data_IF_592249438670
#
_entry.id   IF_592249438670
#
_cell.length_a   1.000
_cell.length_b   1.000
_cell.length_c   1.000
_cell.angle_alpha   90.00
_cell.angle_beta   90.00
_cell.angle_gamma   90.00
#
_symmetry.space_group_name_H-M   'P 1'
#
loop_
_entity.id
_entity.type
_entity.pdbx_description
1 polymer ?
#
# COMPACT_ATOMS: atom_id res chain seq x y z
N UNK A 1 -13.21 29.36 21.50
CA UNK A 1 -12.79 28.07 20.40
C UNK A 1 -13.32 27.00 20.97
N UNK A 2 -15.04 27.06 19.48
CA UNK A 2 -15.95 25.76 19.55
C UNK A 2 -14.99 24.92 18.30
N UNK A 3 -15.42 23.38 18.68
CA UNK A 3 -15.31 22.63 17.58
C UNK A 3 -16.39 21.66 17.31
N UNK A 4 -16.59 21.93 16.17
CA UNK A 4 -18.25 20.41 16.01
C UNK A 4 -17.43 19.40 15.27
N UNK A 5 -18.31 18.32 15.51
CA UNK A 5 -17.56 16.79 15.18
C UNK A 5 -19.52 16.44 14.88
N UNK A 6 -19.36 15.93 13.94
CA UNK A 6 -20.09 14.57 13.48
C UNK A 6 -19.57 13.36 13.92
N UNK A 7 -20.27 12.16 14.54
CA UNK A 7 -20.03 10.74 14.37
C UNK A 7 -20.48 10.08 13.38
N UNK A 8 -19.95 8.69 13.14
CA UNK A 8 -20.50 7.83 11.98
C UNK A 8 -22.57 7.39 12.51
N UNK A 9 -22.24 7.71 13.89
CA UNK A 9 -23.50 7.31 14.50
C UNK A 9 -24.82 8.50 14.07
N UNK A 10 -24.37 9.65 13.82
CA UNK A 10 -25.04 11.32 13.49
C UNK A 10 -25.18 11.53 14.50
N UNK A 11 -24.40 11.26 15.95
CA UNK A 11 -24.88 11.88 17.30
C UNK A 11 -23.65 13.38 16.34
N UNK A 12 -24.25 14.33 16.93
CA UNK A 12 -23.11 15.72 16.74
C UNK A 12 -22.56 16.03 18.45
N UNK A 13 -21.54 15.98 18.79
CA UNK A 13 -20.05 16.57 19.46
C UNK A 13 -19.76 17.93 19.34
N UNK A 14 -19.95 18.71 20.33
CA UNK A 14 -19.49 19.98 20.27
C UNK A 14 -18.32 19.93 21.90
N UNK A 15 -17.05 20.26 20.80
CA UNK A 15 -16.09 20.14 22.09
C UNK A 15 -15.65 22.12 22.33
N UNK A 16 -16.18 22.61 23.57
CA UNK A 16 -16.02 23.55 23.94
C UNK A 16 -14.57 24.12 24.67
N UNK A 17 -13.70 24.85 24.45
CA UNK A 17 -12.47 24.95 25.60
C UNK A 17 -13.35 26.08 26.68
N UNK A 18 -13.07 25.47 28.13
CA UNK A 18 -13.52 25.93 29.05
C UNK A 18 -12.07 26.78 29.88
N UNK A 19 -11.95 27.78 30.66
CA UNK A 19 -11.06 28.39 31.36
C UNK A 19 -11.15 27.71 32.68
N UNK A 20 -9.93 27.30 33.42
CA UNK A 20 -9.94 26.76 34.82
C UNK A 20 -10.52 27.67 35.56
N UNK A 21 -11.13 27.34 36.82
CA UNK A 21 -11.64 28.29 38.01
C UNK A 21 -12.47 29.23 37.75
N UNK A 22 -13.33 29.17 36.58
CA UNK A 22 -14.49 30.04 36.74
C UNK A 22 -15.87 29.97 37.16
N UNK A 23 -15.86 29.02 38.10
CA UNK A 23 -16.98 28.83 38.80
C UNK A 23 -17.89 27.86 37.80
N UNK A 24 -17.80 27.33 36.92
CA UNK A 24 -18.48 26.77 36.22
C UNK A 24 -18.77 25.67 37.09
N UNK A 25 -20.18 24.74 37.65
CA UNK A 25 -20.01 23.87 38.53
C UNK A 25 -19.66 22.33 38.04
N UNK A 26 -20.02 22.13 36.56
CA UNK A 26 -19.41 20.88 36.07
C UNK A 26 -18.09 20.76 36.00
N UNK A 27 -17.50 21.70 35.41
CA UNK A 27 -15.90 21.73 35.05
C UNK A 27 -15.09 21.97 36.21
N UNK A 28 -15.93 22.52 37.38
CA UNK A 28 -14.83 22.36 38.60
C UNK A 28 -15.11 20.99 39.38
N UNK A 29 -16.19 20.56 39.05
CA UNK A 29 -16.79 19.01 39.55
C UNK A 29 -15.48 18.03 38.50
N UNK A 30 -15.31 18.30 37.43
CA UNK A 30 -14.04 16.85 36.78
C UNK A 30 -12.74 17.29 36.92
N UNK A 31 -12.58 18.43 37.58
CA UNK A 31 -11.36 18.93 37.73
C UNK A 31 -11.21 18.30 39.39
N UNK A 32 -12.27 18.48 40.53
CA UNK A 32 -11.93 17.99 41.73
C UNK A 32 -12.01 16.28 41.18
N UNK A 33 -13.08 15.90 40.72
CA UNK A 33 -13.10 14.20 40.55
C UNK A 33 -11.46 13.88 40.21
N UNK A 34 -10.97 14.50 39.05
CA UNK A 34 -9.82 14.12 38.66
C UNK A 34 -8.57 14.24 39.39
N UNK A 35 -8.72 15.26 40.09
CA UNK A 35 -7.62 15.49 41.53
C UNK A 35 -7.59 14.16 42.49
N UNK A 36 -8.96 13.43 42.52
CA UNK A 36 -9.76 13.06 43.72
C UNK A 36 -8.86 11.46 43.29
N UNK A 37 -8.98 11.51 41.55
CA UNK A 37 -8.49 9.84 41.28
C UNK A 37 -6.88 9.91 42.06
N UNK A 38 -6.26 10.60 41.52
CA UNK A 38 -4.37 10.69 41.67
C UNK A 38 -4.32 9.75 43.17
N UNK A 39 -5.76 9.29 44.41
CA UNK A 39 -4.85 9.28 45.45
C UNK A 39 -5.75 7.83 45.36
N UNK A 40 -6.78 7.53 44.24
CA UNK A 40 -7.08 6.16 44.27
C UNK A 40 -5.77 5.00 44.03
N UNK A 41 -6.01 3.45 44.66
CA UNK A 41 -4.72 2.77 44.15
C UNK A 41 -4.93 1.74 43.56
N UNK A 42 -5.86 2.00 43.24
CA UNK A 42 -6.52 1.09 41.78
C UNK A 42 -7.06 1.69 40.64
N UNK A 43 -6.65 1.26 39.42
CA UNK A 43 -7.01 1.66 38.65
C UNK A 43 -7.99 0.80 37.69
N UNK A 44 -9.65 0.86 37.47
CA UNK A 44 -10.02 0.06 36.64
C UNK A 44 -9.40 -0.20 35.37
N UNK A 45 -9.21 -1.53 34.90
CA UNK A 45 -8.76 -1.62 33.44
C UNK A 45 -9.94 -1.14 32.54
N UNK A 46 -9.96 -0.31 31.62
CA UNK A 46 -10.91 -0.45 30.61
C UNK A 46 -10.83 -1.58 29.20
N UNK A 47 -11.77 -2.27 29.07
CA UNK A 47 -11.81 -2.97 28.09
C UNK A 47 -11.39 -2.56 26.88
N UNK A 48 -10.91 -2.34 25.88
CA UNK A 48 -10.88 -2.06 24.68
C UNK A 48 -11.97 -2.54 23.29
N UNK A 49 -12.44 -1.71 23.23
CA UNK A 49 -13.57 -2.50 22.33
C UNK A 49 -12.60 -3.11 20.77
N UNK A 50 -13.69 -3.80 20.12
CA UNK A 50 -12.60 -4.74 19.15
C UNK A 50 -12.30 -3.69 18.28
N UNK A 51 -12.74 -2.66 17.91
CA UNK A 51 -12.14 -2.18 16.98
C UNK A 51 -10.75 -1.38 17.51
N UNK A 52 -10.77 -0.50 18.87
CA UNK A 52 -9.64 -0.20 19.35
C UNK A 52 -8.62 -1.38 19.19
N UNK A 53 -8.69 -2.55 19.54
CA UNK A 53 -7.94 -3.96 19.73
C UNK A 53 -7.33 -3.79 18.52
N UNK A 54 -7.87 -4.41 17.32
CA UNK A 54 -7.81 -4.12 16.07
C UNK A 54 -6.68 -3.44 15.20
N UNK A 55 -7.14 -1.90 15.70
CA UNK A 55 -6.60 -0.80 15.60
C UNK A 55 -4.79 -0.79 16.46
N UNK A 56 -4.96 -1.11 17.58
CA UNK A 56 -3.46 -1.09 17.99
C UNK A 56 -2.64 -2.10 17.52
N UNK A 57 -3.31 -3.61 17.12
CA UNK A 57 -2.44 -4.42 16.23
C UNK A 57 -2.24 -4.18 15.56
N UNK A 58 -2.72 -3.74 14.51
CA UNK A 58 -2.90 -3.02 13.02
C UNK A 58 -1.55 -2.51 13.02
N UNK A 59 -1.74 -1.18 13.63
CA UNK A 59 -0.67 0.07 14.23
C UNK A 59 1.16 -0.86 14.48
N UNK A 60 0.80 -2.01 15.48
CA UNK A 60 2.14 -2.62 16.03
C UNK A 60 2.64 -3.64 14.65
N UNK A 61 1.58 -3.89 14.32
CA UNK A 61 2.20 -4.89 12.75
C UNK A 61 3.33 -4.03 11.48
N UNK A 62 2.01 -2.92 11.39
CA UNK A 62 2.89 -1.79 10.43
C UNK A 62 4.32 -0.55 10.95
N UNK A 63 4.27 -0.55 12.07
CA UNK A 63 5.47 -0.30 13.18
C UNK A 63 6.41 -1.72 12.67
N UNK A 64 6.94 -2.81 13.23
CA UNK A 64 6.99 -3.69 13.19
C UNK A 64 7.69 -3.96 11.47
N UNK A 65 6.88 -3.82 10.52
CA UNK A 65 7.14 -3.70 9.16
C UNK A 65 8.60 -2.55 8.70
N UNK A 66 7.70 -1.44 9.03
CA UNK A 66 8.49 -0.45 8.53
C UNK A 66 9.79 -0.36 9.36
N UNK A 67 9.84 -0.87 10.21
CA UNK A 67 11.67 -1.02 11.06
C UNK A 67 12.00 -2.09 10.23
N UNK A 68 11.57 -3.13 9.81
CA UNK A 68 11.96 -3.68 9.53
C UNK A 68 12.80 -3.55 8.26
N UNK A 69 12.05 -2.51 7.05
CA UNK A 69 12.37 -2.04 5.55
C UNK A 69 13.63 -1.00 6.02
N UNK A 70 13.34 -0.70 7.20
CA UNK A 70 14.14 0.67 7.57
C UNK A 70 16.10 -0.06 7.70
N UNK A 71 15.86 -1.33 7.71
CA UNK A 71 16.78 -1.92 8.53
C UNK A 71 17.26 -2.93 7.74
N UNK A 72 16.85 -3.00 6.81
CA UNK A 72 17.14 -3.74 5.14
C UNK A 72 17.36 -2.96 3.94
N UNK A 73 18.57 -3.54 3.27
CA UNK A 73 19.60 -2.87 2.43
C UNK A 73 18.22 -2.99 0.74
N UNK A 74 17.62 -2.26 0.67
CA UNK A 74 15.80 -2.03 0.24
C UNK A 74 16.52 -1.39 -0.85
N UNK A 75 18.01 -1.15 -1.17
CA UNK A 75 18.40 -0.67 -2.39
C UNK A 75 17.75 -1.67 -3.53
N UNK A 76 17.85 -2.97 -3.81
CA UNK A 76 18.27 -4.07 -4.29
C UNK A 76 16.81 -4.42 -4.25
N UNK A 77 15.81 -4.50 -3.43
CA UNK A 77 14.35 -4.80 -3.76
C UNK A 77 13.13 -3.73 -3.03
N UNK A 78 12.57 -3.13 -4.23
CA UNK A 78 11.94 -1.75 -3.94
C UNK A 78 11.16 -2.12 -3.48
N UNK A 79 10.80 -2.63 -2.19
CA UNK A 79 9.57 -3.32 -1.30
C UNK A 79 8.74 -2.18 -0.91
N UNK A 80 7.38 -2.43 -0.84
CA UNK A 80 6.70 -1.13 -0.74
C UNK A 80 6.69 -1.32 0.94
N UNK A 81 6.50 -0.13 1.19
CA UNK A 81 6.82 0.40 2.74
C UNK A 81 4.95 0.08 3.48
N UNK A 82 4.08 -0.23 2.51
CA UNK A 82 2.32 -0.74 2.82
C UNK A 82 2.77 -1.83 2.48
N UNK A 83 2.03 -2.97 4.27
CA UNK A 83 1.95 -4.16 4.15
C UNK A 83 0.38 -4.19 3.11
N UNK A 84 0.62 -5.26 2.18
CA UNK A 84 -0.35 -5.45 0.77
C UNK A 84 -1.31 -6.33 1.83
N UNK A 85 -2.74 -6.16 1.54
CA UNK A 85 -3.86 -6.43 1.69
C UNK A 85 -3.66 -8.36 1.30
N UNK A 86 -2.94 -8.07 0.50
CA UNK A 86 -3.03 -9.57 -0.80
C UNK A 86 -1.72 -10.08 -0.94
N UNK A 87 -1.18 -10.77 -0.72
CA UNK A 87 0.43 -11.41 -0.68
C UNK A 87 0.52 -12.19 -2.09
N UNK A 88 -0.16 -12.45 -2.99
CA UNK A 88 -0.35 -12.92 -4.21
C UNK A 88 -1.10 -12.50 -5.17
N UNK A 89 -0.77 -11.90 -6.47
CA UNK A 89 -1.48 -11.42 -7.05
C UNK A 89 -2.81 -12.71 -7.56
N UNK A 90 -3.67 -12.27 -7.55
CA UNK A 90 -5.22 -12.71 -7.46
C UNK A 90 -5.81 -13.07 -8.94
N UNK A 91 -5.52 -14.00 -9.85
CA UNK A 91 -5.52 -13.65 -11.52
C UNK A 91 -6.00 -15.87 -11.70
N UNK A 92 -6.92 -15.79 -12.36
CA UNK A 92 -7.37 -17.46 -12.58
C UNK A 92 -6.13 -18.07 -13.69
N UNK A 93 -5.73 -17.26 -13.79
CA UNK A 93 -4.02 -18.30 -14.86
C UNK A 93 -3.07 -17.56 -13.93
N UNK A 94 -2.18 -19.14 -13.69
CA UNK A 94 -1.31 -19.07 -13.06
C UNK A 94 -0.30 -18.59 -13.72
N UNK A 95 0.41 -18.80 -14.70
CA UNK A 95 1.11 -18.47 -15.53
C UNK A 95 1.23 -16.76 -15.38
N UNK A 96 0.44 -16.06 -15.32
CA UNK A 96 0.35 -14.57 -15.21
C UNK A 96 0.50 -14.11 -13.86
N UNK A 97 0.29 -15.11 -12.63
CA UNK A 97 0.73 -14.75 -11.12
C UNK A 97 1.96 -15.01 -10.90
N UNK A 98 2.97 -15.90 -12.08
CA UNK A 98 4.02 -15.84 -11.97
C UNK A 98 4.75 -15.08 -12.72
N UNK A 99 4.56 -14.42 -13.86
CA UNK A 99 4.61 -13.23 -14.44
C UNK A 99 4.95 -12.14 -13.34
N UNK A 100 3.55 -11.81 -12.67
CA UNK A 100 3.55 -10.46 -11.90
C UNK A 100 4.28 -10.66 -10.54
N UNK A 101 4.45 -11.88 -9.77
CA UNK A 101 5.69 -12.02 -8.89
C UNK A 101 6.96 -11.84 -9.21
N UNK A 102 7.38 -12.07 -10.22
CA UNK A 102 8.59 -12.21 -10.77
C UNK A 102 8.44 -10.70 -11.35
N UNK A 103 8.37 -9.57 -11.26
CA UNK A 103 8.46 -8.52 -11.83
C UNK A 103 8.20 -7.48 -10.86
N UNK A 104 6.99 -8.20 -9.61
CA UNK A 104 7.10 -7.46 -8.58
C UNK A 104 8.51 -7.30 -7.38
N UNK A 105 9.22 -8.72 -7.54
CA UNK A 105 10.76 -9.09 -6.79
C UNK A 105 11.23 -8.90 -7.73
N UNK A 106 11.20 -7.89 -8.75
CA UNK A 106 12.46 -8.10 -9.84
C UNK A 106 13.46 -8.48 -10.04
N UNK A 107 12.98 -9.71 -10.35
CA UNK A 107 13.52 -10.77 -10.99
C UNK A 107 13.77 -11.56 -12.44
N UNK A 108 12.65 -10.31 -13.21
CA UNK A 108 12.21 -10.10 -14.60
C UNK A 108 13.37 -9.84 -15.70
N UNK A 109 13.70 -8.88 -14.58
CA UNK A 109 15.24 -8.00 -15.58
C UNK A 109 16.27 -7.77 -15.35
N UNK A 110 16.97 -8.10 -15.37
CA UNK A 110 18.77 -7.49 -14.66
C UNK A 110 18.87 -6.18 -15.43
N UNK A 111 19.00 -5.15 -13.91
CA UNK A 111 18.87 -4.07 -14.15
C UNK A 111 19.81 -3.54 -14.84
N UNK A 112 21.18 -4.01 -14.46
CA UNK A 112 22.50 -4.02 -15.50
C UNK A 112 22.69 -4.07 -16.86
N UNK A 113 21.08 -4.74 -17.38
CA UNK A 113 21.33 -4.42 -19.18
C UNK A 113 20.31 -2.84 -19.35
N UNK A 114 19.88 -2.11 -18.65
CA UNK A 114 19.19 -0.83 -17.92
C UNK A 114 20.40 0.44 -18.13
N UNK A 115 20.78 0.24 -16.74
CA UNK A 115 21.63 1.33 -16.45
C UNK A 115 22.85 1.58 -17.10
N UNK A 116 23.11 0.53 -18.21
CA UNK A 116 23.82 1.41 -19.58
C UNK A 116 23.37 2.00 -20.80
N UNK A 117 22.43 2.73 -20.35
CA UNK A 117 21.40 3.00 -21.86
C UNK A 117 21.51 4.15 -20.93
N UNK A 118 21.36 5.44 -21.49
CA UNK A 118 20.88 6.67 -21.35
C UNK A 118 19.42 6.71 -22.58
N UNK A 119 18.45 7.09 -21.32
CA UNK A 119 17.14 7.29 -22.19
C UNK A 119 17.53 8.75 -22.80
N UNK A 120 16.20 9.11 -23.75
CA UNK A 120 16.21 10.58 -24.27
C UNK A 120 15.93 11.22 -24.13
N UNK A 121 15.25 11.29 -22.80
CA UNK A 121 15.25 12.04 -21.84
C UNK A 121 16.28 12.80 -21.08
N UNK A 122 17.54 12.25 -21.15
CA UNK A 122 18.54 12.47 -20.60
C UNK A 122 18.97 11.24 -19.19
N UNK A 123 17.99 10.46 -18.81
CA UNK A 123 17.91 9.84 -17.53
C UNK A 123 18.72 8.60 -17.52
N UNK A 124 19.43 8.11 -17.09
CA UNK A 124 19.78 6.46 -16.73
C UNK A 124 18.66 5.79 -17.29
N UNK A 125 18.30 4.87 -18.00
CA UNK A 125 16.90 4.08 -18.46
C UNK A 125 16.47 3.05 -17.83
N UNK A 126 17.16 3.15 -16.27
CA UNK A 126 16.65 2.25 -15.07
C UNK A 126 15.06 1.77 -15.70
N UNK A 127 14.99 0.40 -14.78
CA UNK A 127 13.53 0.03 -15.03
C UNK A 127 12.37 1.34 -14.60
N UNK A 128 12.55 1.71 -13.90
CA UNK A 128 11.54 2.59 -13.01
C UNK A 128 11.34 4.02 -13.40
N UNK A 129 12.39 4.29 -14.48
CA UNK A 129 12.66 5.32 -15.12
C UNK A 129 11.60 5.36 -16.22
N UNK A 130 11.92 4.24 -17.18
CA UNK A 130 11.39 3.94 -18.31
C UNK A 130 9.81 3.41 -18.41
N UNK A 131 8.92 2.65 -17.46
CA UNK A 131 8.10 1.58 -16.78
C UNK A 131 7.26 3.00 -15.51
N UNK A 132 7.40 4.05 -15.33
CA UNK A 132 6.73 4.88 -14.50
C UNK A 132 7.29 6.02 -14.57
N UNK A 133 8.25 6.41 -14.56
CA UNK A 133 8.39 7.84 -14.20
C UNK A 133 8.75 8.88 -15.93
N UNK A 134 9.72 8.30 -16.74
CA UNK A 134 9.46 8.92 -17.69
C UNK A 134 8.79 9.91 -18.87
N UNK A 135 8.62 10.80 -18.82
CA UNK A 135 7.43 11.91 -19.15
C UNK A 135 7.25 11.24 -20.74
N UNK A 136 8.46 11.74 -21.50
CA UNK A 136 8.72 10.88 -23.16
C UNK A 136 8.38 9.58 -23.32
N UNK A 137 8.54 8.44 -22.34
CA UNK A 137 7.67 7.13 -22.93
C UNK A 137 6.56 7.09 -22.26
N UNK A 138 5.78 8.48 -21.71
CA UNK A 138 4.51 8.11 -21.44
C UNK A 138 3.26 7.60 -22.11
N UNK A 139 3.46 8.30 -23.21
CA UNK A 139 2.70 8.01 -24.95
C UNK A 139 2.69 6.31 -25.17
N UNK A 140 4.70 5.59 -24.87
CA UNK A 140 4.54 4.53 -25.54
C UNK A 140 4.32 3.70 -24.62
N UNK A 141 4.12 3.89 -22.99
CA UNK A 141 3.33 3.35 -22.26
C UNK A 141 1.98 2.79 -21.98
N UNK A 142 1.20 4.16 -22.18
CA UNK A 142 -0.30 4.10 -22.69
C UNK A 142 -0.57 2.81 -23.92
N UNK A 143 0.04 3.29 -25.16
CA UNK A 143 0.08 2.35 -25.92
C UNK A 143 0.27 0.51 -25.76
N UNK A 144 1.38 0.50 -24.58
CA UNK A 144 1.33 -0.93 -24.50
C UNK A 144 0.88 -1.25 -23.41
N UNK A 145 0.24 -0.35 -22.27
CA UNK A 145 -1.11 -1.20 -21.16
C UNK A 145 -2.28 -1.28 -21.73
N UNK A 146 -2.64 -0.17 -22.98
CA UNK A 146 -3.93 -0.25 -23.69
C UNK A 146 -4.17 -1.71 -24.26
N UNK A 147 -2.49 -1.68 -25.13
CA UNK A 147 -2.90 -3.39 -25.70
C UNK A 147 -2.63 -4.23 -25.01
N UNK A 148 -2.03 -4.55 -23.79
CA UNK A 148 -1.83 -5.29 -22.22
C UNK A 148 -3.40 -5.92 -21.84
N UNK A 149 -4.20 -4.92 -21.58
CA UNK A 149 -5.60 -4.45 -21.17
C UNK A 149 -6.61 -5.38 -22.27
N UNK A 150 -6.78 -4.73 -23.45
CA UNK A 150 -7.63 -5.51 -24.65
C UNK A 150 -6.94 -6.82 -24.65
N UNK A 151 -6.35 -7.26 -24.46
CA UNK A 151 -4.97 -9.00 -24.78
C UNK A 151 -6.36 -9.60 -23.54
N UNK A 152 -5.95 -8.65 -22.36
CA UNK A 152 -6.11 -9.58 -20.62
C UNK A 152 -8.09 -9.74 -21.14
N UNK A 153 -8.66 -8.63 -22.02
CA UNK A 153 -10.13 -8.86 -21.75
C UNK A 153 -11.03 -10.11 -22.59
N UNK A 154 -10.04 -9.83 -23.57
CA UNK A 154 -10.42 -11.21 -24.82
C UNK A 154 -10.42 -12.20 -23.93
N UNK A 155 -11.68 -13.44 -24.11
CA UNK A 155 -11.79 -14.56 -23.62
C UNK A 155 -10.45 -15.40 -23.87
N UNK A 156 -9.60 -16.07 -23.41
CA UNK A 156 -8.45 -17.03 -24.23
C UNK A 156 -9.06 -17.93 -25.34
N UNK A 157 -8.90 -17.46 -26.60
CA UNK A 157 -8.97 -18.07 -27.67
C UNK A 157 -7.65 -19.10 -27.40
N UNK A 158 -7.79 -20.36 -26.77
CA UNK A 158 -6.97 -21.62 -26.96
C UNK A 158 -6.57 -21.64 -28.20
N UNK A 159 -5.50 -21.05 -29.23
CA UNK A 159 -4.81 -21.16 -30.36
C UNK A 159 -4.17 -22.40 -30.52
N UNK A 160 -4.93 -23.87 -30.65
CA UNK A 160 -4.12 -25.01 -31.27
C UNK A 160 -3.13 -24.75 -31.92
N UNK A 161 -1.93 -24.88 -31.18
CA UNK A 161 -0.42 -24.56 -31.66
C UNK A 161 -0.63 -25.86 -32.65
N UNK A 162 -1.37 -26.08 -34.10
CA UNK A 162 -1.14 -27.23 -34.60
C UNK A 162 0.34 -27.32 -34.76
N UNK A 163 1.38 -27.92 -34.92
CA UNK A 163 2.85 -28.22 -35.24
C UNK A 163 2.97 -28.13 -36.69
N UNK A 164 2.80 -27.38 -38.10
CA UNK A 164 3.20 -28.02 -39.33
C UNK A 164 4.61 -27.75 -39.27
N UNK A 165 4.88 -29.14 -38.79
CA UNK A 165 6.19 -30.40 -39.30
C UNK A 165 6.43 -30.00 -41.08
N UNK A 166 7.31 -29.14 -41.42
CA UNK A 166 7.83 -29.02 -42.55
C UNK A 166 9.08 -29.53 -42.91
N UNK A 167 8.68 -30.61 -43.14
CA UNK A 167 10.06 -31.96 -43.82
C UNK A 167 10.22 -30.96 -44.94
N UNK A 168 11.50 -30.62 -44.98
CA UNK A 168 12.18 -30.43 -46.01
C UNK A 168 13.14 -31.56 -46.76
N UNK A 169 12.31 -32.42 -47.65
CA UNK A 169 13.11 -33.14 -48.49
C UNK A 169 14.49 -32.31 -49.57
N UNK A 170 15.63 -32.78 -49.08
CA UNK A 170 16.56 -32.86 -50.07
C UNK A 170 16.75 -33.52 -51.18
N UNK A 171 17.21 -33.49 -52.58
CA UNK A 171 17.34 -34.03 -53.42
C UNK A 171 18.94 -34.73 -53.37
#
# INVERSE_FOLDING_TARGET
MIHNYQTNNNQKIELVWIPSHVSIPGNDQADRCAKESLSLEDIEPVEYSYSEFCSIVSSRINQKWSNMLRNLDTARYQIDPKIPNQTKPNHPCVAICKVATRLRTNNVLRDHQFNAIKCRCGHVATRSHILIQCTELKPARHRVFQQITDNLTKPNQTNDYHSTTNQQEIP
#
